data_IF_702352822745
#
_entry.id   IF_702352822745
#
_cell.length_a   1.000
_cell.length_b   1.000
_cell.length_c   1.000
_cell.angle_alpha   90.00
_cell.angle_beta   90.00
_cell.angle_gamma   90.00
#
_symmetry.space_group_name_H-M   'P 1'
#
loop_
_entity.id
_entity.type
_entity.pdbx_description
1 polymer ?
#
# COMPACT_ATOMS: atom_id res chain seq x y z
N UNK A 1 -19.12 -8.77 25.27
CA UNK A 1 -20.38 -8.65 24.66
C UNK A 1 -20.21 -7.69 23.19
N UNK A 2 -20.88 -8.75 22.45
CA UNK A 2 -20.55 -8.31 21.18
C UNK A 2 -21.66 -7.24 20.69
N UNK A 3 -21.33 -6.07 20.24
CA UNK A 3 -22.07 -4.95 20.23
C UNK A 3 -22.88 -5.12 18.58
N UNK A 4 -23.83 -5.40 18.00
CA UNK A 4 -24.45 -5.39 16.69
C UNK A 4 -23.80 -4.11 16.42
N UNK A 5 -23.30 -3.83 14.49
CA UNK A 5 -23.10 -3.11 13.90
C UNK A 5 -24.50 -1.34 14.22
N UNK A 6 -25.50 -1.92 13.90
CA UNK A 6 -26.38 -1.09 14.00
C UNK A 6 -26.60 -0.19 15.07
N UNK A 7 -26.30 -0.53 16.50
CA UNK A 7 -26.31 -0.53 17.68
C UNK A 7 -25.19 0.32 17.74
N UNK A 8 -24.23 0.32 16.83
CA UNK A 8 -23.04 1.49 16.76
C UNK A 8 -23.02 2.54 16.35
N UNK A 9 -23.59 2.06 15.00
CA UNK A 9 -24.29 3.07 14.15
C UNK A 9 -24.91 4.58 14.52
N UNK A 10 -26.03 3.49 15.41
CA UNK A 10 -27.21 4.71 16.34
C UNK A 10 -26.68 5.21 16.63
N UNK A 11 -25.84 4.78 17.93
CA UNK A 11 -25.09 5.29 19.22
C UNK A 11 -23.82 7.09 18.27
N UNK A 12 -23.45 6.49 17.25
CA UNK A 12 -22.59 7.51 16.47
C UNK A 12 -23.29 8.31 16.03
N UNK A 13 -24.56 8.44 15.73
CA UNK A 13 -25.88 9.03 15.09
C UNK A 13 -26.21 10.22 16.30
N UNK A 14 -26.66 9.34 17.13
CA UNK A 14 -26.77 10.75 18.73
C UNK A 14 -25.77 11.09 18.89
N UNK A 15 -24.48 10.82 18.94
CA UNK A 15 -23.51 11.49 19.19
C UNK A 15 -23.14 12.89 18.35
N UNK A 16 -23.23 12.57 17.46
CA UNK A 16 -22.94 13.57 16.46
C UNK A 16 -24.16 14.61 16.46
N UNK A 17 -25.49 14.37 16.87
CA UNK A 17 -26.80 14.94 16.78
C UNK A 17 -26.12 16.15 18.06
N UNK A 18 -25.85 15.34 19.14
CA UNK A 18 -26.02 15.71 20.46
C UNK A 18 -24.89 16.70 20.22
N UNK A 19 -23.95 16.44 19.92
CA UNK A 19 -22.02 17.59 19.54
C UNK A 19 -22.89 19.22 18.75
N UNK A 20 -23.39 18.55 17.44
CA UNK A 20 -23.77 19.90 16.80
C UNK A 20 -24.94 20.83 17.62
N UNK A 21 -25.51 20.13 18.37
CA UNK A 21 -26.93 21.09 19.19
C UNK A 21 -26.27 21.66 20.45
N UNK A 22 -25.15 21.23 20.71
CA UNK A 22 -24.47 21.71 21.77
C UNK A 22 -23.42 23.10 21.33
N UNK A 23 -22.97 22.61 19.99
CA UNK A 23 -22.39 24.05 19.39
C UNK A 23 -23.17 25.05 19.30
N UNK A 24 -24.15 24.73 18.53
CA UNK A 24 -25.36 25.75 18.72
C UNK A 24 -25.91 26.66 19.44
N UNK A 25 -25.87 25.85 20.72
CA UNK A 25 -26.38 26.42 21.84
C UNK A 25 -25.13 27.29 22.74
N UNK A 26 -24.17 26.77 22.43
CA UNK A 26 -22.92 27.74 22.86
C UNK A 26 -22.46 28.81 22.29
N UNK A 27 -23.06 28.88 20.96
CA UNK A 27 -23.13 29.85 19.88
C UNK A 27 -23.65 30.44 19.31
N UNK A 28 -24.60 30.40 20.26
CA UNK A 28 -26.28 30.95 19.53
C UNK A 28 -26.38 32.45 19.74
N UNK A 29 -25.47 33.26 20.51
CA UNK A 29 -25.07 35.07 20.73
C UNK A 29 -24.38 35.19 19.27
N UNK A 30 -23.11 34.54 18.74
CA UNK A 30 -22.33 35.07 17.90
C UNK A 30 -23.13 34.26 16.36
N UNK A 31 -24.28 33.78 16.00
CA UNK A 31 -24.44 33.28 15.22
C UNK A 31 -25.74 34.03 14.76
N UNK A 32 -26.93 34.43 15.72
CA UNK A 32 -28.01 34.54 15.97
C UNK A 32 -27.92 36.26 16.09
N UNK A 33 -27.42 36.83 16.76
CA UNK A 33 -27.25 38.03 17.02
C UNK A 33 -27.04 39.65 16.05
N UNK A 34 -27.69 40.37 15.59
CA UNK A 34 -26.89 41.17 14.26
C UNK A 34 -25.29 42.01 14.86
N UNK A 35 -24.32 42.07 14.74
CA UNK A 35 -23.34 43.11 14.79
C UNK A 35 -23.75 44.30 15.55
N UNK A 36 -23.77 45.00 16.18
CA UNK A 36 -24.06 46.60 16.31
C UNK A 36 -23.62 47.27 15.54
N UNK A 37 -24.28 47.94 14.75
CA UNK A 37 -23.87 48.76 14.06
C UNK A 37 -23.56 50.39 14.86
N UNK A 38 -22.08 50.01 14.71
CA UNK A 38 -21.31 51.76 15.12
C UNK A 38 -21.49 52.69 14.30
N UNK A 39 -22.01 54.03 14.34
CA UNK A 39 -21.87 55.14 13.37
C UNK A 39 -20.67 56.02 13.87
N UNK A 40 -19.69 55.73 12.70
CA UNK A 40 -18.44 56.63 12.94
C UNK A 40 -18.64 58.40 12.59
N UNK A 41 -19.08 58.62 13.40
CA UNK A 41 -18.88 60.20 13.85
C UNK A 41 -17.02 60.55 13.93
N UNK A 42 -17.35 61.47 12.48
CA UNK A 42 -15.60 61.83 12.50
C UNK A 42 -15.77 63.35 12.41
N UNK A 43 -14.96 63.37 13.69
CA UNK A 43 -14.41 64.70 13.86
C UNK A 43 -13.43 65.51 13.29
N UNK A 44 -13.95 66.38 12.16
CA UNK A 44 -13.11 67.18 11.70
C UNK A 44 -12.29 68.26 12.72
N UNK A 45 -11.08 67.11 11.97
CA UNK A 45 -9.64 68.15 12.51
C UNK A 45 -9.61 68.98 11.25
N UNK A 46 -9.91 70.60 11.54
CA UNK A 46 -9.40 71.64 10.47
C UNK A 46 -8.42 71.57 9.98
N UNK A 47 -8.06 71.45 8.64
CA UNK A 47 -6.87 71.56 7.87
C UNK A 47 -6.01 72.73 7.53
N UNK A 48 -4.99 73.02 8.34
CA UNK A 48 -4.33 74.09 8.43
C UNK A 48 -3.59 74.20 7.21
N UNK A 49 -3.56 75.19 6.21
CA UNK A 49 -2.46 74.67 5.03
C UNK A 49 -1.31 75.80 5.37
N UNK A 50 -1.37 76.71 6.47
CA UNK A 50 0.50 77.26 6.75
C UNK A 50 1.19 76.39 7.10
N UNK A 51 0.97 75.21 7.76
CA UNK A 51 1.79 74.38 8.57
C UNK A 51 2.64 72.70 7.28
N UNK A 52 2.63 73.94 6.17
CA UNK A 52 3.15 72.80 5.22
C UNK A 52 4.37 73.08 4.65
N UNK A 53 5.06 73.52 6.16
CA UNK A 53 6.96 73.65 5.56
C UNK A 53 7.69 72.51 6.72
N UNK A 54 7.39 71.16 6.09
CA UNK A 54 8.18 70.00 6.83
C UNK A 54 9.71 70.64 6.98
N UNK A 55 10.41 70.50 7.62
CA UNK A 55 11.52 70.85 7.83
C UNK A 55 12.59 69.69 6.81
N UNK A 56 13.84 70.08 6.33
CA UNK A 56 14.72 69.02 5.59
C UNK A 56 15.11 68.05 6.44
N UNK A 57 15.14 67.58 7.70
CA UNK A 57 15.27 66.96 8.35
C UNK A 57 13.76 65.79 8.64
N UNK A 58 12.57 66.31 8.58
CA UNK A 58 11.29 65.26 8.49
C UNK A 58 11.14 65.32 6.95
N UNK A 59 11.47 65.60 6.42
CA UNK A 59 11.49 65.47 4.68
C UNK A 59 12.30 63.99 4.30
N UNK A 60 13.34 64.04 4.98
CA UNK A 60 14.37 63.31 5.05
C UNK A 60 14.47 62.21 5.62
N UNK A 61 13.46 61.94 6.63
CA UNK A 61 13.13 60.68 7.80
C UNK A 61 11.88 60.28 6.97
N UNK A 62 10.89 60.75 6.35
CA UNK A 62 10.04 60.58 5.55
C UNK A 62 10.40 59.57 4.20
N UNK A 63 11.56 60.00 3.41
CA UNK A 63 11.43 59.73 1.99
C UNK A 63 12.39 58.33 3.23
N UNK A 64 12.99 58.23 3.91
CA UNK A 64 14.03 57.31 4.55
C UNK A 64 12.77 55.93 4.79
N UNK A 65 11.83 56.18 5.35
CA UNK A 65 10.90 55.57 5.94
C UNK A 65 9.89 55.14 4.51
N UNK A 66 9.85 55.72 3.86
CA UNK A 66 9.13 55.25 2.26
C UNK A 66 9.78 53.94 1.39
N UNK A 67 11.34 54.59 1.78
CA UNK A 67 12.16 53.39 1.14
C UNK A 67 12.54 52.48 1.78
N UNK A 68 12.04 52.43 3.06
CA UNK A 68 12.01 51.15 4.03
C UNK A 68 10.86 50.11 4.07
N UNK A 69 9.56 50.91 3.52
CA UNK A 69 8.79 50.41 3.38
C UNK A 69 8.51 49.37 2.12
N UNK A 70 9.28 50.06 0.78
CA UNK A 70 9.11 49.75 -0.23
C UNK A 70 9.99 48.16 -0.24
N UNK A 71 11.07 48.48 0.56
CA UNK A 71 11.71 47.20 0.54
C UNK A 71 11.29 46.23 1.42
N UNK A 72 10.20 46.80 2.22
CA UNK A 72 9.61 45.53 3.25
C UNK A 72 8.71 44.83 2.31
N UNK A 73 7.83 45.49 1.61
CA UNK A 73 6.77 45.17 0.65
C UNK A 73 7.52 44.39 -0.54
N UNK A 74 8.85 44.44 -1.38
CA UNK A 74 9.27 43.75 -1.64
C UNK A 74 9.64 42.68 -1.37
N UNK A 75 10.24 42.68 -0.29
CA UNK A 75 10.79 41.26 1.15
C UNK A 75 9.37 40.30 0.86
N UNK A 76 8.34 40.79 1.50
CA UNK A 76 6.80 40.32 1.61
C UNK A 76 6.93 39.70 0.43
N UNK A 77 6.44 40.17 -0.88
CA UNK A 77 6.24 40.12 -2.01
C UNK A 77 7.00 38.49 -2.58
N UNK A 78 8.26 38.73 -2.37
CA UNK A 78 9.24 37.59 -2.56
C UNK A 78 9.07 36.30 -1.70
N UNK A 79 8.58 36.71 -0.27
CA UNK A 79 8.32 36.12 0.82
C UNK A 79 7.16 35.10 0.19
N UNK A 80 5.79 35.47 -0.47
CA UNK A 80 4.90 34.90 -0.61
C UNK A 80 5.08 34.21 -1.59
N UNK A 81 5.78 34.87 -2.93
CA UNK A 81 5.89 33.77 -4.03
C UNK A 81 6.69 32.64 -3.46
N UNK A 82 7.40 32.93 -2.74
CA UNK A 82 8.16 31.08 -2.12
C UNK A 82 7.26 30.34 -1.64
N UNK A 83 6.70 31.11 -0.67
CA UNK A 83 5.61 30.10 0.09
C UNK A 83 4.56 29.28 -1.33
N UNK A 84 3.89 30.06 -1.94
CA UNK A 84 2.80 29.75 -2.95
C UNK A 84 3.72 28.43 -3.72
N UNK A 85 5.09 28.72 -4.16
CA UNK A 85 5.74 27.66 -4.70
C UNK A 85 5.48 26.15 -4.26
N UNK A 86 6.85 26.56 -2.45
CA UNK A 86 6.68 25.50 -1.88
C UNK A 86 4.88 24.84 -1.70
N UNK A 87 3.70 25.59 -1.58
CA UNK A 87 2.52 25.11 -1.16
C UNK A 87 1.98 24.11 -2.24
N UNK A 88 2.75 25.08 -3.44
CA UNK A 88 2.32 23.78 -5.20
C UNK A 88 2.97 22.89 -5.24
N UNK A 89 4.14 22.66 -4.43
CA UNK A 89 4.96 21.38 -4.51
C UNK A 89 5.09 20.56 -3.68
N UNK A 90 4.37 21.01 -2.29
CA UNK A 90 3.65 19.84 -1.78
C UNK A 90 2.62 19.32 -1.97
N UNK A 91 1.43 20.16 -2.86
CA UNK A 91 -0.03 19.37 -2.93
C UNK A 91 0.94 18.97 -3.64
N UNK A 92 1.43 18.65 -4.96
CA UNK A 92 1.87 17.97 -6.00
C UNK A 92 2.37 16.15 -5.17
N UNK A 93 3.20 16.47 -4.19
CA UNK A 93 3.80 15.43 -3.28
C UNK A 93 2.84 14.82 -2.73
N UNK A 94 1.65 15.55 -1.99
CA UNK A 94 0.61 14.67 -1.37
C UNK A 94 -0.05 13.65 -2.54
N UNK A 95 -0.29 14.45 -3.87
CA UNK A 95 -0.94 13.84 -4.70
C UNK A 95 -0.42 11.93 -4.65
N UNK A 96 0.65 12.42 -5.14
CA UNK A 96 1.68 11.43 -5.48
C UNK A 96 1.97 10.30 -4.89
N UNK A 97 1.92 11.02 -3.41
CA UNK A 97 1.65 10.09 -2.22
C UNK A 97 0.50 9.46 -2.43
N UNK A 98 -0.71 10.08 -2.42
CA UNK A 98 -2.19 8.87 -2.49
C UNK A 98 -2.01 8.06 -3.35
N UNK A 99 -1.44 8.43 -4.62
CA UNK A 99 -1.64 7.32 -5.62
C UNK A 99 -0.42 6.27 -5.20
N UNK A 100 0.64 6.61 -4.69
CA UNK A 100 1.33 5.45 -4.36
C UNK A 100 0.59 4.59 -2.94
N UNK A 101 -0.15 5.15 -1.83
CA UNK A 101 -1.08 4.30 -0.80
C UNK A 101 -2.02 3.67 -1.75
N UNK A 102 -3.01 4.13 -2.88
CA UNK A 102 -4.24 2.97 -3.45
C UNK A 102 -3.36 2.31 -3.80
N UNK A 103 -1.94 2.26 -4.89
CA UNK A 103 -1.14 0.95 -5.55
C UNK A 103 -1.18 0.15 -4.24
N UNK A 104 -0.16 0.44 -3.20
CA UNK A 104 0.00 -0.40 -2.43
C UNK A 104 -1.47 -1.26 -1.78
N UNK A 105 -2.44 -0.94 -1.46
CA UNK A 105 -3.57 -1.23 -0.91
C UNK A 105 -3.63 -2.16 -1.84
N UNK A 106 -4.43 -2.21 -3.41
CA UNK A 106 -4.44 -2.92 -3.93
C UNK A 106 -3.52 -4.56 -4.31
N UNK A 107 -2.24 -3.89 -3.81
CA UNK A 107 -0.87 -4.79 -4.04
C UNK A 107 -1.49 -5.82 -2.77
N UNK A 108 -1.74 -5.10 -1.58
CA UNK A 108 -2.15 -6.00 -0.94
C UNK A 108 -3.49 -6.70 -0.95
N UNK A 109 -4.01 -5.85 -1.36
CA UNK A 109 -5.70 -6.65 -1.57
C UNK A 109 -5.34 -7.98 -2.51
N UNK A 110 -4.77 -8.17 -3.87
CA UNK A 110 -4.68 -9.07 -4.54
C UNK A 110 -3.65 -10.40 -3.75
N UNK A 111 -2.59 -9.77 -3.01
CA UNK A 111 -1.70 -10.90 -2.23
C UNK A 111 -2.68 -11.78 -1.70
N UNK A 112 -3.56 -10.77 -0.63
CA UNK A 112 -4.35 -11.40 0.33
C UNK A 112 -5.69 -12.26 -0.40
N UNK A 113 -5.75 -12.03 -1.76
CA UNK A 113 -6.58 -13.08 -2.75
C UNK A 113 -5.69 -14.32 -2.70
N UNK A 114 -4.40 -13.77 -3.44
CA UNK A 114 -3.59 -15.53 -3.67
C UNK A 114 -3.22 -16.06 -2.59
N UNK A 115 -2.98 -15.83 -1.80
CA UNK A 115 -2.94 -16.39 -0.28
C UNK A 115 -4.17 -16.93 0.51
N UNK A 116 -5.50 -16.71 -0.12
CA UNK A 116 -6.93 -17.39 0.08
C UNK A 116 -7.07 -18.56 -1.26
N UNK A 117 -6.77 -18.15 -2.64
CA UNK A 117 -6.35 -19.51 -3.66
C UNK A 117 -5.56 -19.94 -3.13
N UNK A 118 -4.42 -20.13 -2.30
CA UNK A 118 -3.42 -20.96 -2.12
C UNK A 118 -3.74 -21.68 -0.94
N UNK A 119 -4.33 -21.12 -0.02
CA UNK A 119 -4.63 -22.27 1.13
C UNK A 119 -6.02 -22.75 0.95
N UNK A 120 -6.86 -22.18 0.04
CA UNK A 120 -7.84 -23.20 -0.29
C UNK A 120 -7.67 -24.33 -1.18
N UNK A 121 -6.71 -24.03 -1.83
CA UNK A 121 -5.91 -25.13 -2.77
C UNK A 121 -5.20 -25.68 -1.82
N UNK A 122 -4.21 -25.56 -0.92
CA UNK A 122 -3.49 -26.68 0.17
C UNK A 122 -4.15 -27.71 1.02
N UNK A 123 -5.48 -27.35 1.12
CA UNK A 123 -6.25 -28.66 1.87
C UNK A 123 -7.21 -28.99 0.85
N UNK A 124 -7.71 -28.98 -0.18
CA UNK A 124 -8.51 -29.76 -1.24
C UNK A 124 -7.47 -31.05 -1.66
N UNK A 125 -7.96 -32.33 -0.47
CA UNK A 125 -7.40 -33.48 -0.78
C UNK A 125 -7.67 -33.84 -2.38
N UNK A 126 -6.49 -34.66 -2.67
CA UNK A 126 -6.28 -34.67 -3.97
C UNK A 126 -7.49 -35.52 -4.13
N UNK A 127 -8.34 -35.88 -5.25
CA UNK A 127 -9.84 -36.73 -5.43
C UNK A 127 -8.75 -37.90 -5.29
N UNK A 128 -9.60 -38.71 -4.76
CA UNK A 128 -9.31 -40.26 -4.18
C UNK A 128 -8.57 -40.83 -5.92
N UNK A 129 -9.62 -40.76 -6.96
CA UNK A 129 -9.16 -40.60 -8.44
C UNK A 129 -7.71 -40.09 -8.68
N UNK A 130 -7.35 -38.73 -8.57
CA UNK A 130 -6.42 -38.53 -9.00
C UNK A 130 -5.10 -38.57 -7.91
N UNK A 131 -5.24 -38.89 -7.01
CA UNK A 131 -4.04 -40.10 -5.91
C UNK A 131 -3.72 -41.26 -6.40
N UNK A 132 -4.88 -42.09 -7.03
CA UNK A 132 -4.82 -43.18 -8.05
C UNK A 132 -3.86 -43.34 -9.06
N UNK A 133 -4.16 -41.91 -9.63
CA UNK A 133 -3.45 -41.68 -11.11
C UNK A 133 -2.07 -41.31 -10.77
N UNK A 134 -1.65 -40.67 -9.83
CA UNK A 134 -0.18 -40.10 -9.11
C UNK A 134 0.14 -41.58 -8.98
N UNK A 135 -0.31 -42.25 -7.75
CA UNK A 135 0.27 -43.67 -7.68
C UNK A 135 0.27 -44.60 -9.08
N UNK A 136 -0.68 -44.52 -10.09
CA UNK A 136 0.17 -45.46 -11.44
C UNK A 136 1.34 -44.53 -12.07
N UNK A 137 1.27 -43.29 -11.79
CA UNK A 137 2.64 -42.72 -12.79
C UNK A 137 3.55 -43.03 -12.22
N UNK A 138 3.57 -42.87 -10.59
CA UNK A 138 4.83 -43.16 -9.90
C UNK A 138 5.49 -44.76 -10.03
N UNK A 139 4.21 -45.46 -10.44
CA UNK A 139 4.80 -47.04 -10.37
C UNK A 139 5.47 -46.69 -12.09
N UNK A 140 4.86 -46.09 -12.75
CA UNK A 140 5.39 -46.11 -14.29
C UNK A 140 6.40 -45.65 -14.22
N UNK A 141 7.18 -44.83 -13.61
CA UNK A 141 8.15 -43.92 -13.64
C UNK A 141 9.34 -45.26 -12.89
N UNK A 142 8.79 -45.78 -11.78
CA UNK A 142 9.67 -47.06 -11.40
C UNK A 142 9.56 -48.25 -12.36
N UNK A 143 8.71 -48.80 -13.37
CA UNK A 143 8.90 -49.71 -13.99
C UNK A 143 9.90 -49.37 -15.61
N UNK A 144 9.70 -47.86 -16.23
CA UNK A 144 10.46 -47.58 -17.10
C UNK A 144 12.27 -46.89 -17.03
N UNK A 145 12.57 -47.15 -15.69
CA UNK A 145 13.50 -46.62 -15.05
C UNK A 145 14.25 -45.13 -15.13
N UNK A 146 14.90 -44.88 -14.49
CA UNK A 146 15.47 -43.49 -14.27
C UNK A 146 15.83 -42.77 -15.11
N UNK A 147 16.45 -42.96 -16.08
CA UNK A 147 16.41 -41.98 -17.66
C UNK A 147 15.80 -41.92 -18.11
N UNK A 148 14.49 -42.27 -18.20
CA UNK A 148 12.79 -41.95 -18.87
C UNK A 148 12.20 -41.64 -17.98
N UNK A 149 12.26 -41.80 -16.57
CA UNK A 149 11.61 -40.95 -15.35
C UNK A 149 11.92 -39.71 -15.64
N UNK A 150 13.63 -39.23 -15.15
CA UNK A 150 13.98 -38.29 -15.58
C UNK A 150 13.00 -37.02 -16.58
N UNK A 151 13.70 -37.73 -18.06
CA UNK A 151 12.91 -36.58 -19.09
C UNK A 151 11.37 -36.76 -18.90
N UNK A 152 10.83 -37.29 -18.61
CA UNK A 152 9.13 -37.52 -18.25
C UNK A 152 9.04 -36.15 -17.13
N UNK A 153 9.92 -36.24 -15.65
CA UNK A 153 9.71 -35.54 -15.03
C UNK A 153 10.05 -34.05 -15.26
N UNK A 154 10.96 -33.73 -16.29
CA UNK A 154 11.71 -32.57 -17.05
C UNK A 154 10.33 -31.78 -18.15
N UNK A 155 9.53 -32.59 -18.33
CA UNK A 155 8.61 -32.63 -19.58
C UNK A 155 7.36 -31.96 -18.55
N UNK A 156 7.01 -32.58 -17.43
CA UNK A 156 6.63 -31.58 -16.54
C UNK A 156 6.60 -30.29 -15.97
N UNK A 157 7.84 -29.93 -15.39
CA UNK A 157 8.49 -28.64 -15.53
C UNK A 157 8.18 -27.91 -16.48
N UNK A 158 8.58 -28.34 -17.91
CA UNK A 158 8.31 -27.64 -19.08
C UNK A 158 6.71 -26.92 -19.27
N UNK A 159 5.88 -27.83 -19.32
CA UNK A 159 4.16 -27.57 -18.89
C UNK A 159 3.78 -27.05 -17.82
N UNK A 160 4.39 -26.61 -16.49
CA UNK A 160 4.12 -25.78 -15.77
C UNK A 160 3.58 -26.31 -14.82
N UNK A 161 3.62 -27.80 -14.79
CA UNK A 161 3.09 -29.09 -13.81
C UNK A 161 3.98 -29.78 -12.76
N UNK A 162 5.04 -28.17 -12.71
CA UNK A 162 5.96 -29.73 -11.75
C UNK A 162 5.63 -29.55 -10.89
N UNK A 163 4.62 -28.98 -9.92
CA UNK A 163 3.82 -29.39 -8.37
C UNK A 163 3.70 -30.70 -8.49
N UNK A 164 2.84 -30.85 -9.63
CA UNK A 164 2.43 -32.12 -9.79
C UNK A 164 3.54 -33.55 -9.71
N UNK A 165 4.33 -33.25 -10.21
CA UNK A 165 5.78 -34.18 -10.46
C UNK A 165 6.15 -34.55 -9.31
N UNK A 166 6.08 -33.56 -8.86
CA UNK A 166 6.64 -33.62 -6.98
C UNK A 166 5.70 -34.10 -6.35
N UNK A 167 4.49 -33.82 -6.64
CA UNK A 167 3.63 -35.04 -5.63
C UNK A 167 3.20 -36.50 -5.91
N UNK A 168 3.90 -37.16 -7.26
CA UNK A 168 3.94 -38.05 -7.71
C UNK A 168 5.27 -38.40 -7.24
N UNK A 169 6.32 -38.10 -6.92
CA UNK A 169 7.63 -38.66 -6.93
C UNK A 169 7.31 -38.50 -5.15
N UNK A 170 6.68 -38.03 -4.66
CA UNK A 170 6.71 -38.11 -2.88
C UNK A 170 6.02 -39.36 -2.67
N UNK A 171 5.23 -39.99 -3.71
CA UNK A 171 4.04 -41.52 -3.18
C UNK A 171 5.29 -42.12 -3.66
N UNK A 172 6.51 -41.93 -4.00
CA UNK A 172 7.68 -42.60 -4.44
C UNK A 172 8.08 -43.06 -3.11
N UNK A 173 8.33 -44.50 -2.64
CA UNK A 173 9.56 -45.05 -1.74
C UNK A 173 11.23 -44.74 -1.63
N UNK A 174 11.59 -44.60 -0.89
CA UNK A 174 12.99 -43.99 -0.59
C UNK A 174 13.99 -45.01 -1.93
N UNK A 175 13.95 -46.54 -1.94
CA UNK A 175 14.42 -47.23 -2.82
C UNK A 175 14.49 -46.61 -3.93
N UNK A 176 13.21 -46.67 -4.82
CA UNK A 176 12.66 -45.89 -5.62
C UNK A 176 13.00 -44.34 -6.38
N UNK A 177 13.15 -43.70 -5.28
CA UNK A 177 13.82 -42.56 -5.48
C UNK A 177 15.07 -41.99 -5.76
N UNK A 178 15.88 -43.01 -5.27
CA UNK A 178 17.39 -43.10 -5.00
C UNK A 178 18.02 -42.73 -6.55
N UNK A 179 17.76 -44.12 -7.31
CA UNK A 179 18.42 -44.29 -8.36
C UNK A 179 18.03 -43.05 -9.40
N UNK A 180 16.73 -42.27 -9.79
CA UNK A 180 15.99 -41.60 -10.34
C UNK A 180 16.80 -40.31 -9.84
N UNK A 181 17.12 -39.89 -8.81
CA UNK A 181 18.02 -38.59 -8.21
C UNK A 181 19.55 -39.05 -8.71
N UNK A 182 19.91 -39.91 -8.01
CA UNK A 182 21.43 -40.13 -8.73
C UNK A 182 21.98 -40.21 -10.30
N UNK A 183 20.87 -40.33 -10.97
CA UNK A 183 20.79 -40.35 -12.65
C UNK A 183 21.07 -38.98 -12.77
N UNK A 184 19.58 -38.20 -12.25
CA UNK A 184 19.70 -36.28 -13.03
C UNK A 184 21.05 -36.24 -12.38
N UNK A 185 21.61 -36.18 -11.07
CA UNK A 185 22.82 -35.63 -10.20
C UNK A 185 23.80 -35.85 -11.35
N UNK A 186 23.76 -36.97 -11.58
CA UNK A 186 25.68 -37.43 -12.78
C UNK A 186 25.41 -37.65 -13.93
N UNK A 187 24.28 -36.60 -14.02
CA UNK A 187 24.02 -35.73 -15.73
C UNK A 187 24.44 -34.74 -15.78
N UNK A 188 24.94 -34.35 -16.81
CA UNK A 188 25.57 -33.36 -17.36
C UNK A 188 25.28 -31.81 -17.59
N UNK A 189 23.78 -32.56 -17.86
CA UNK A 189 22.66 -31.53 -18.02
C UNK A 189 22.65 -30.51 -16.52
N UNK A 190 22.77 -28.98 -16.53
CA UNK A 190 22.19 -28.26 -15.45
C UNK A 190 20.74 -28.33 -15.19
N UNK A 191 20.20 -28.32 -15.87
CA UNK A 191 18.43 -28.39 -16.07
C UNK A 191 18.17 -29.45 -14.89
N UNK A 192 18.66 -30.98 -15.30
CA UNK A 192 18.75 -31.76 -14.39
C UNK A 192 19.10 -31.94 -13.46
N UNK A 193 20.42 -31.50 -12.87
CA UNK A 193 20.78 -30.96 -11.60
C UNK A 193 19.81 -30.32 -10.62
N UNK A 194 19.51 -29.30 -10.92
CA UNK A 194 18.63 -28.34 -10.50
C UNK A 194 17.14 -29.51 -10.46
N UNK A 195 17.23 -29.85 -11.13
CA UNK A 195 15.34 -30.73 -10.99
C UNK A 195 15.88 -31.87 -9.84
N UNK A 196 16.77 -32.53 -9.83
CA UNK A 196 17.47 -33.51 -8.80
C UNK A 196 16.49 -32.85 -7.23
N UNK A 197 17.82 -31.46 -7.55
CA UNK A 197 18.20 -31.01 -5.84
C UNK A 197 16.17 -30.04 -5.39
N UNK A 198 15.42 -29.64 -6.25
CA UNK A 198 14.48 -29.61 -5.65
C UNK A 198 13.46 -30.21 -5.61
N UNK A 199 13.32 -31.66 -6.27
CA UNK A 199 12.91 -33.12 -5.68
C UNK A 199 13.08 -33.27 -4.66
N UNK A 200 14.68 -33.18 -4.29
CA UNK A 200 15.32 -33.53 -2.67
C UNK A 200 15.20 -33.13 -1.79
N UNK A 201 14.92 -31.52 -2.48
CA UNK A 201 14.65 -30.42 -0.94
C UNK A 201 12.92 -31.10 -0.67
N UNK A 202 12.12 -30.98 -1.38
CA UNK A 202 10.65 -31.06 -1.06
C UNK A 202 10.56 -32.77 -0.64
N UNK A 203 11.46 -33.84 -0.35
CA UNK A 203 11.48 -34.75 0.48
C UNK A 203 11.71 -34.70 1.62
N UNK A 204 12.74 -33.39 1.75
CA UNK A 204 12.95 -32.97 3.32
C UNK A 204 12.33 -31.81 3.83
N UNK A 205 10.96 -31.60 2.91
CA UNK A 205 10.23 -30.81 3.42
C UNK A 205 10.59 -29.79 3.67
N UNK A 206 11.43 -29.20 2.77
CA UNK A 206 12.20 -28.16 2.88
C UNK A 206 11.05 -26.79 1.62
N UNK A 207 10.43 -27.72 1.19
CA UNK A 207 9.30 -26.95 0.00
C UNK A 207 7.68 -27.54 0.75
N UNK A 208 6.53 -26.79 0.50
CA UNK A 208 5.67 -26.41 0.83
C UNK A 208 5.07 -28.13 -0.07
N UNK A 209 4.84 -29.26 0.85
CA UNK A 209 4.09 -30.18 0.41
C UNK A 209 2.57 -30.35 0.42
N UNK A 210 1.86 -30.83 -0.76
CA UNK A 210 0.58 -31.06 -1.01
C UNK A 210 0.26 -32.52 0.76
N UNK A 211 -0.57 -31.74 1.56
CA UNK A 211 -1.06 -32.36 3.41
C UNK A 211 -1.72 -33.97 2.22
N UNK A 212 -1.68 -35.36 2.15
CA UNK A 212 -2.28 -35.98 1.66
C UNK A 212 -2.61 -36.89 3.19
N UNK A 213 -3.42 -36.32 3.85
CA UNK A 213 -3.88 -36.84 5.03
C UNK A 213 -5.52 -37.33 4.43
#
# INVERSE_FOLDING_TARGET
MKFSASVIVLLAVLLSVGSAGLMLFLNYDDLFKPTPVVKAEFTSVEFDADDTSYSPAETHSMNQLSKELSLLKDKLLEREKDLDARESALSMDLESLEKQKRELNRIQDDLSSKLAEFESRKGKDLSEEKLKEYKDTAKRWVEMGPEVASVEIQNWRQKRRFEEALSIFETLKAEDKAPIIAFMLNSDQDDLIELADALAMRDRGLLPSVSME
#
